data_IF_065434192232
#
_entry.id   IF_065434192232
#
_cell.length_a   1.000
_cell.length_b   1.000
_cell.length_c   1.000
_cell.angle_alpha   90.00
_cell.angle_beta   90.00
_cell.angle_gamma   90.00
#
_symmetry.space_group_name_H-M   'P 1'
#
loop_
_entity.id
_entity.type
_entity.pdbx_description
1 polymer ?
#
# COMPACT_ATOMS: atom_id res chain seq x y z
N UNK A 1 50.35 -26.99 -44.89
CA UNK A 1 48.84 -27.04 -45.24
C UNK A 1 47.77 -27.27 -44.02
N UNK A 2 46.93 -26.19 -44.02
CA UNK A 2 45.87 -26.22 -43.04
C UNK A 2 45.54 -27.70 -42.25
N UNK A 3 44.73 -26.86 -41.57
CA UNK A 3 43.67 -27.99 -40.52
C UNK A 3 42.40 -27.09 -40.84
N UNK A 4 41.03 -27.31 -41.79
CA UNK A 4 39.87 -27.76 -40.44
C UNK A 4 39.73 -28.82 -41.69
N UNK A 5 38.55 -29.37 -41.19
CA UNK A 5 36.79 -29.56 -40.84
C UNK A 5 36.32 -30.58 -40.29
N UNK A 6 35.74 -30.72 -38.96
CA UNK A 6 34.60 -31.80 -38.61
C UNK A 6 33.78 -30.48 -38.33
N UNK A 7 32.56 -30.42 -39.01
CA UNK A 7 31.35 -31.32 -38.60
C UNK A 7 30.11 -32.05 -39.39
N UNK A 8 30.43 -33.47 -39.29
CA UNK A 8 29.26 -33.75 -39.27
C UNK A 8 28.04 -33.65 -38.86
N UNK A 9 26.60 -33.01 -39.37
CA UNK A 9 25.67 -33.05 -38.76
C UNK A 9 24.64 -34.06 -38.46
N UNK A 10 24.72 -34.46 -37.26
CA UNK A 10 23.75 -35.16 -36.76
C UNK A 10 22.75 -34.54 -36.44
N UNK A 11 22.21 -34.04 -37.19
CA UNK A 11 20.30 -33.95 -36.80
C UNK A 11 19.44 -35.19 -37.37
N UNK A 12 19.71 -36.25 -36.39
CA UNK A 12 18.62 -37.14 -36.39
C UNK A 12 16.90 -35.90 -35.49
N UNK A 13 16.56 -36.18 -36.51
CA UNK A 13 15.06 -35.29 -36.23
C UNK A 13 14.53 -36.76 -35.40
N UNK A 14 14.13 -36.86 -34.35
CA UNK A 14 13.74 -37.32 -33.42
C UNK A 14 12.33 -36.91 -33.25
N UNK A 15 11.14 -36.71 -34.49
CA UNK A 15 10.27 -36.43 -34.57
C UNK A 15 9.32 -37.48 -33.63
N UNK A 16 9.47 -37.15 -31.93
CA UNK A 16 8.67 -38.00 -31.17
C UNK A 16 7.43 -36.85 -30.54
N UNK A 17 6.32 -37.65 -31.68
CA UNK A 17 4.44 -36.90 -31.32
C UNK A 17 4.34 -36.78 -30.08
N UNK A 18 4.53 -35.52 -29.13
CA UNK A 18 3.88 -35.19 -28.08
C UNK A 18 2.56 -35.03 -27.79
N UNK A 19 2.09 -35.60 -27.59
CA UNK A 19 -0.12 -35.51 -27.67
C UNK A 19 0.29 -34.03 -27.00
N UNK A 20 -0.08 -32.89 -27.66
CA UNK A 20 0.09 -31.30 -27.11
C UNK A 20 -1.39 -31.84 -26.32
N UNK A 21 -1.20 -31.69 -25.59
CA UNK A 21 -2.52 -31.55 -23.97
C UNK A 21 -2.57 -30.52 -23.89
N UNK A 22 -3.98 -30.20 -24.71
CA UNK A 22 -4.15 -28.91 -24.22
C UNK A 22 -4.78 -28.77 -22.90
N UNK A 23 -4.21 -28.25 -22.29
CA UNK A 23 -4.16 -27.98 -20.78
C UNK A 23 -5.20 -26.65 -20.95
N UNK A 24 -6.49 -27.19 -21.38
CA UNK A 24 -7.72 -26.36 -20.90
C UNK A 24 -7.26 -25.34 -19.72
N UNK A 25 -7.35 -24.31 -20.16
CA UNK A 25 -7.45 -22.92 -18.94
C UNK A 25 -8.39 -23.78 -17.74
N UNK A 26 -8.48 -24.04 -16.08
CA UNK A 26 -9.13 -24.49 -15.21
C UNK A 26 -10.38 -22.99 -15.66
N UNK A 27 -11.41 -23.69 -15.85
CA UNK A 27 -12.98 -23.16 -15.70
C UNK A 27 -13.23 -22.02 -14.63
N UNK A 28 -12.64 -22.50 -13.59
CA UNK A 28 -12.42 -21.67 -12.38
C UNK A 28 -10.56 -21.45 -11.97
N UNK A 29 -9.86 -20.53 -12.38
CA UNK A 29 -8.49 -20.32 -11.89
C UNK A 29 -8.65 -19.05 -10.60
N UNK A 30 -8.48 -19.92 -9.25
CA UNK A 30 -8.65 -19.29 -7.94
C UNK A 30 -7.74 -18.54 -7.80
N UNK A 31 -6.31 -18.65 -8.57
CA UNK A 31 -5.19 -18.21 -7.98
C UNK A 31 -5.21 -15.95 -8.87
N UNK A 32 -5.81 -15.87 -9.87
CA UNK A 32 -5.96 -14.63 -10.09
C UNK A 32 -6.92 -13.81 -8.74
N UNK A 33 -8.03 -14.53 -8.40
CA UNK A 33 -9.04 -14.20 -7.17
C UNK A 33 -8.28 -14.28 -5.69
N UNK A 34 -7.51 -14.76 -5.66
CA UNK A 34 -6.53 -14.64 -4.39
C UNK A 34 -5.64 -13.42 -4.78
N UNK A 35 -4.63 -13.12 -5.55
CA UNK A 35 -4.03 -12.18 -5.82
C UNK A 35 -4.65 -10.83 -5.57
N UNK A 36 -5.94 -10.81 -6.50
CA UNK A 36 -7.06 -9.64 -6.74
C UNK A 36 -7.19 -9.39 -5.25
N UNK A 37 -8.06 -10.06 -4.56
CA UNK A 37 -8.20 -10.33 -3.17
C UNK A 37 -7.21 -9.66 -2.15
N UNK A 38 -5.63 -10.39 -2.16
CA UNK A 38 -4.92 -9.83 -1.46
C UNK A 38 -4.61 -8.39 -1.89
N UNK A 39 -3.95 -8.22 -3.26
CA UNK A 39 -3.97 -6.85 -3.72
C UNK A 39 -4.89 -5.89 -2.79
N UNK A 40 -6.26 -6.29 -3.55
CA UNK A 40 -7.25 -5.14 -2.37
C UNK A 40 -7.34 -5.22 -0.86
N UNK A 41 -6.95 -6.30 -0.34
CA UNK A 41 -6.53 -6.44 1.55
C UNK A 41 -5.86 -5.45 1.50
N UNK A 42 -4.02 -5.40 1.23
CA UNK A 42 -3.01 -4.83 1.10
C UNK A 42 -3.18 -3.16 0.84
N UNK A 43 -4.34 -2.97 -0.47
CA UNK A 43 -4.02 -1.66 -0.50
C UNK A 43 -5.15 -0.84 0.40
N UNK A 44 -6.57 -1.66 0.90
CA UNK A 44 -6.92 -0.76 1.64
C UNK A 44 -6.31 -0.90 2.84
N UNK A 45 -5.78 -1.99 3.58
CA UNK A 45 -5.08 -1.41 5.07
C UNK A 45 -3.72 -0.44 5.05
N UNK A 46 -3.26 -0.06 3.44
CA UNK A 46 -1.94 0.88 3.55
C UNK A 46 -3.03 2.16 3.40
N UNK A 47 -3.97 2.20 2.71
CA UNK A 47 -4.94 3.56 2.46
C UNK A 47 -5.97 4.19 3.47
N UNK A 48 -6.38 2.78 4.16
CA UNK A 48 -7.22 3.08 5.87
C UNK A 48 -5.65 3.90 7.03
N UNK A 49 -4.67 3.99 6.64
CA UNK A 49 -3.55 4.35 7.30
C UNK A 49 -3.29 5.96 7.47
N UNK A 50 -3.39 6.33 5.78
CA UNK A 50 -3.20 7.73 5.25
C UNK A 50 -4.24 8.32 5.42
N UNK A 51 -5.23 8.88 6.56
CA UNK A 51 -5.97 9.33 7.21
C UNK A 51 -5.24 9.58 8.72
N UNK A 52 -4.60 9.22 9.12
CA UNK A 52 -4.17 9.39 10.39
C UNK A 52 -3.52 10.88 10.98
N UNK A 53 -3.43 12.36 10.10
CA UNK A 53 -3.23 13.52 10.36
C UNK A 53 -3.91 13.89 11.61
N UNK A 54 -3.49 15.48 11.91
CA UNK A 54 -4.36 15.96 12.70
C UNK A 54 -5.70 17.22 11.91
N UNK A 55 -6.33 16.84 12.18
CA UNK A 55 -7.77 17.40 11.85
C UNK A 55 -7.59 19.50 11.63
N UNK A 56 -8.03 19.49 10.77
CA UNK A 56 -7.85 20.96 10.70
C UNK A 56 -9.56 21.76 11.26
N UNK A 57 -9.38 22.48 12.42
CA UNK A 57 -9.96 22.97 13.36
C UNK A 57 -10.04 24.67 12.79
N UNK A 58 -11.41 25.97 13.37
CA UNK A 58 -10.91 26.86 13.02
C UNK A 58 -10.29 27.16 14.05
N UNK A 59 -10.15 28.31 14.19
CA UNK A 59 -9.61 29.54 15.40
C UNK A 59 -10.90 29.89 16.45
N UNK A 60 -11.72 29.75 15.96
CA UNK A 60 -12.81 29.96 16.59
C UNK A 60 -13.77 28.41 17.51
N UNK A 61 -13.26 27.45 17.20
CA UNK A 61 -13.39 26.18 17.96
C UNK A 61 -12.43 25.94 18.59
N UNK A 62 -11.40 26.00 18.16
CA UNK A 62 -10.17 26.25 19.38
C UNK A 62 -9.98 26.76 20.52
N UNK A 63 -10.37 27.91 20.31
CA UNK A 63 -10.89 28.91 21.69
C UNK A 63 -11.94 28.30 22.06
N UNK A 64 -12.91 27.87 21.76
CA UNK A 64 -14.25 27.14 22.62
C UNK A 64 -13.57 25.72 23.41
N UNK A 65 -12.54 25.09 23.12
CA UNK A 65 -12.31 23.92 23.52
C UNK A 65 -11.21 24.02 24.82
N UNK A 66 -10.27 25.27 24.27
CA UNK A 66 -9.76 26.01 25.17
C UNK A 66 -10.21 26.30 26.34
N UNK A 67 -11.20 26.98 26.46
CA UNK A 67 -12.32 27.43 27.40
C UNK A 67 -13.12 26.64 28.32
N UNK A 68 -13.10 25.03 27.79
CA UNK A 68 -14.14 24.22 28.07
C UNK A 68 -12.73 22.73 28.75
N UNK A 69 -11.89 23.50 28.61
CA UNK A 69 -10.65 22.56 29.70
C UNK A 69 -10.40 20.98 28.63
N UNK A 70 -10.61 21.55 27.40
CA UNK A 70 -10.60 20.02 26.80
C UNK A 70 -9.42 19.63 26.15
N UNK A 71 -8.15 20.52 26.60
CA UNK A 71 -6.68 20.01 25.94
C UNK A 71 -5.64 19.96 26.86
N UNK A 72 -5.21 19.23 26.20
CA UNK A 72 -4.41 18.51 27.19
C UNK A 72 -2.77 19.21 27.01
N UNK A 73 -2.51 20.02 25.56
CA UNK A 73 -1.29 20.65 25.61
C UNK A 73 -1.36 21.27 23.94
N UNK A 74 -0.49 22.08 24.02
CA UNK A 74 -0.90 23.47 22.63
C UNK A 74 0.64 23.48 21.97
N UNK A 75 0.78 23.70 20.87
CA UNK A 75 2.36 24.21 20.27
C UNK A 75 2.06 24.90 19.22
N UNK A 76 2.61 26.07 19.43
CA UNK A 76 2.48 26.91 18.31
C UNK A 76 3.82 27.03 17.45
N UNK A 77 3.23 27.19 16.20
CA UNK A 77 4.39 27.46 15.47
C UNK A 77 3.44 28.80 13.91
N UNK A 78 4.42 30.19 14.35
CA UNK A 78 3.62 30.77 13.85
C UNK A 78 2.20 31.46 13.71
N UNK A 79 1.61 31.11 12.91
CA UNK A 79 0.11 31.34 12.93
C UNK A 79 -0.37 30.40 13.16
N UNK A 80 0.14 28.89 12.51
CA UNK A 80 -0.33 27.52 13.23
C UNK A 80 -0.40 27.34 14.70
N UNK A 81 -1.66 27.02 15.05
CA UNK A 81 -1.68 25.97 16.40
C UNK A 81 -2.19 24.75 16.28
N UNK A 82 -0.94 23.71 16.81
CA UNK A 82 -1.28 22.68 16.79
C UNK A 82 -1.61 22.08 18.20
N UNK A 83 -2.61 20.94 18.47
CA UNK A 83 -2.82 20.23 20.23
C UNK A 83 -3.25 19.18 20.43
N UNK A 84 -3.92 18.86 21.24
CA UNK A 84 -4.02 17.64 21.93
C UNK A 84 -4.87 17.65 22.87
N UNK A 85 -6.25 16.64 22.40
CA UNK A 85 -7.16 16.49 23.64
C UNK A 85 -6.52 15.79 24.53
N UNK A 86 -7.20 15.95 25.99
CA UNK A 86 -7.02 15.38 26.86
C UNK A 86 -7.65 13.92 26.91
N UNK A 87 -8.61 13.43 26.16
CA UNK A 87 -8.97 12.33 26.13
C UNK A 87 -8.80 11.49 24.90
N UNK A 88 -7.58 11.85 24.38
CA UNK A 88 -7.03 11.46 23.04
C UNK A 88 -6.18 10.31 22.98
N UNK A 89 -7.08 9.24 22.08
CA UNK A 89 -6.22 7.71 22.47
C UNK A 89 -4.64 7.87 21.55
N UNK A 90 -4.59 9.04 21.13
CA UNK A 90 -3.11 9.36 19.80
C UNK A 90 -1.99 9.17 20.63
N UNK A 91 -1.15 8.28 20.58
CA UNK A 91 -0.05 8.14 21.39
C UNK A 91 1.02 9.10 21.26
N UNK A 92 1.05 9.52 19.69
CA UNK A 92 2.32 10.27 19.21
C UNK A 92 1.44 11.66 18.45
N UNK A 93 1.87 12.67 18.10
CA UNK A 93 1.20 13.40 17.31
C UNK A 93 0.62 14.53 17.71
N UNK A 94 -0.51 15.03 16.73
CA UNK A 94 -0.95 16.25 17.11
C UNK A 94 -2.66 15.62 16.56
N UNK A 95 -4.06 15.73 17.68
CA UNK A 95 -4.90 15.77 17.19
C UNK A 95 -5.53 17.16 16.45
N UNK A 96 -5.20 17.97 16.62
CA UNK A 96 -5.63 19.15 15.40
C UNK A 96 -4.34 20.09 15.18
N UNK A 97 -4.86 20.96 14.31
CA UNK A 97 -4.36 21.99 13.75
C UNK A 97 -4.84 22.99 13.35
N UNK A 98 -4.70 24.62 13.42
CA UNK A 98 -5.64 25.52 13.01
C UNK A 98 -5.17 25.95 11.73
N UNK A 99 -6.44 26.20 10.99
CA UNK A 99 -6.06 27.06 9.63
C UNK A 99 -6.48 28.96 10.05
#
# INVERSE_FOLDING_TARGET
MKKPTKPESDQTQDQSDSPQVQQGHPLFDWRPLFFTLLLFALYYTFSAQSETGPKEIPYTQFKQQLMNDELASITMRGQQINGRYRNSDKVNGFDFKTY
#
